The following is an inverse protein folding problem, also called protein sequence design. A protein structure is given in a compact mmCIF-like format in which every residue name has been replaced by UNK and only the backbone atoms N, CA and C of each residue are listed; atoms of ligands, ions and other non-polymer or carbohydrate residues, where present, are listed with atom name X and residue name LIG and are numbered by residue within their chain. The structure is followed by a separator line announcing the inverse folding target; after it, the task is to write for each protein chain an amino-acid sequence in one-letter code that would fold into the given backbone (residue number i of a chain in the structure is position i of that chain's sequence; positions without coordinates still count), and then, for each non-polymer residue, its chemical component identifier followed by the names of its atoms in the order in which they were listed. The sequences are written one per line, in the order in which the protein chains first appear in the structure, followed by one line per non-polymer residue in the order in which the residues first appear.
data_IF_227714010173
#
_entry.id   IF_227714010173
#
_cell.length_a   1.000
_cell.length_b   1.000
_cell.length_c   1.000
_cell.angle_alpha   90.00
_cell.angle_beta   90.00
_cell.angle_gamma   90.00
#
_symmetry.space_group_name_H-M   'P 1'
#
loop_
_entity.id
_entity.type
_entity.pdbx_description
1 polymer ?
#
# COMPACT_ATOMS: atom_id res chain seq x y z
N UNK A 1 -15.37 -5.27 -13.24
CA UNK A 1 -14.31 -4.28 -13.92
C UNK A 1 -13.81 -4.17 -12.44
N UNK A 2 -12.56 -3.92 -11.98
CA UNK A 2 -11.51 -3.75 -11.04
C UNK A 2 -11.20 -2.37 -11.23
N UNK A 3 -11.57 -1.12 -10.63
CA UNK A 3 -11.00 0.39 -10.66
C UNK A 3 -10.66 0.12 -9.15
N UNK A 4 -9.45 0.80 -9.40
CA UNK A 4 -8.67 1.04 -8.20
C UNK A 4 -9.27 2.24 -7.49
N UNK A 5 -9.85 2.52 -5.98
CA UNK A 5 -10.29 3.93 -5.68
C UNK A 5 -8.92 3.90 -4.69
N UNK A 6 -9.13 5.47 -4.34
CA UNK A 6 -8.35 5.81 -3.22
C UNK A 6 -8.53 4.76 -1.61
N UNK A 7 -7.45 4.60 -1.26
CA UNK A 7 -7.72 4.06 -0.49
C UNK A 7 -6.53 4.42 0.95
N UNK A 8 -7.24 4.67 2.06
CA UNK A 8 -6.36 5.03 3.24
C UNK A 8 -5.09 4.52 3.42
N UNK A 9 -4.20 4.69 4.04
CA UNK A 9 -2.52 4.13 4.09
C UNK A 9 -2.77 3.26 4.94
N UNK A 10 -3.74 3.41 6.36
CA UNK A 10 -4.03 2.59 7.39
C UNK A 10 -4.83 1.44 7.05
N UNK A 11 -6.15 2.14 6.15
CA UNK A 11 -7.22 0.85 5.96
C UNK A 11 -6.42 -0.16 4.84
N UNK A 12 -5.54 0.72 3.54
CA UNK A 12 -4.79 -0.83 3.06
C UNK A 12 -4.08 -1.81 3.82
N UNK A 13 -3.63 -1.30 4.97
CA UNK A 13 -2.66 -1.71 5.94
C UNK A 13 -3.47 -2.94 6.77
N UNK A 14 -4.58 -2.52 7.27
CA UNK A 14 -5.62 -3.46 7.49
C UNK A 14 -6.34 -4.17 6.79
N UNK A 15 -6.50 -4.21 5.79
CA UNK A 15 -6.99 -5.22 4.68
C UNK A 15 -6.00 -6.05 4.66
N UNK A 16 -4.57 -5.91 4.39
CA UNK A 16 -3.94 -6.84 4.34
C UNK A 16 -3.29 -7.59 5.71
N UNK A 17 -3.79 -7.15 6.77
CA UNK A 17 -3.29 -7.66 8.08
C UNK A 17 -4.23 -7.33 8.92
N UNK A 18 -5.69 -8.30 8.42
CA UNK A 18 -7.08 -7.95 9.65
C UNK A 18 -7.08 -8.51 11.18
N UNK A 19 -5.82 -9.12 11.30
CA UNK A 19 -5.62 -9.99 12.79
C UNK A 19 -4.65 -8.96 13.59
N UNK A 20 -4.07 -7.82 13.15
CA UNK A 20 -2.97 -7.56 13.51
C UNK A 20 -3.58 -5.79 13.74
N UNK A 21 -3.21 -5.29 15.10
CA UNK A 21 -3.24 -3.71 15.60
C UNK A 21 -3.59 -2.85 14.13
N UNK A 22 -3.96 -1.96 14.22
CA UNK A 22 -3.63 -0.81 12.86
C UNK A 22 -2.47 -0.30 12.71
N UNK A 23 -1.79 0.15 14.28
CA UNK A 23 -0.42 -0.05 14.23
C UNK A 23 0.86 -0.61 13.57
N UNK A 24 0.50 -2.06 13.96
CA UNK A 24 1.02 -3.23 13.42
C UNK A 24 1.10 -3.29 11.88
N UNK A 25 -0.52 -3.62 11.65
CA UNK A 25 -0.62 -3.50 10.39
C UNK A 25 -0.17 -2.50 9.21
N UNK A 26 0.16 -1.32 10.06
CA UNK A 26 0.99 0.05 8.95
C UNK A 26 2.16 -0.58 9.05
N UNK A 27 3.31 -0.63 10.01
CA UNK A 27 4.19 -1.51 10.07
C UNK A 27 5.15 -2.24 8.99
N UNK A 28 3.87 -3.54 9.19
CA UNK A 28 4.10 -4.60 8.52
C UNK A 28 4.10 -4.21 6.66
N UNK A 29 2.52 -3.37 6.48
CA UNK A 29 2.74 -3.24 4.90
C UNK A 29 3.89 -2.42 4.73
N UNK A 30 4.75 -0.89 5.29
CA UNK A 30 5.94 -0.26 5.42
C UNK A 30 6.61 -1.38 5.17
N UNK A 31 6.84 -2.35 5.79
CA UNK A 31 7.96 -3.18 6.23
C UNK A 31 8.41 -3.92 4.46
N UNK A 32 6.94 -4.35 3.91
CA UNK A 32 6.68 -4.97 2.51
C UNK A 32 7.11 -4.16 1.59
N UNK A 33 6.49 -3.25 1.25
CA UNK A 33 6.79 -2.11 0.13
C UNK A 33 8.03 -2.14 0.84
N UNK A 34 9.16 -1.59 1.57
CA UNK A 34 10.55 -1.13 1.90
C UNK A 34 11.50 -2.43 1.27
N UNK A 35 10.96 -3.46 1.51
CA UNK A 35 11.78 -5.32 1.07
C UNK A 35 11.50 -5.40 -0.46
N UNK A 36 10.78 -4.63 -0.95
CA UNK A 36 9.90 -4.97 -2.41
C UNK A 36 10.81 -3.73 -3.32
N UNK A 37 12.37 -4.19 -3.96
CA UNK A 37 13.15 -3.13 -4.40
C UNK A 37 12.21 -2.49 -5.98
N UNK A 38 11.24 -3.50 -6.62
CA UNK A 38 10.74 -2.97 -7.60
C UNK A 38 9.30 -1.94 -7.04
N UNK A 39 8.54 -2.32 -5.91
CA UNK A 39 7.40 -2.02 -5.69
C UNK A 39 7.80 -0.79 -4.97
N UNK A 40 8.77 -0.16 -4.41
CA UNK A 40 9.30 0.87 -3.62
C UNK A 40 9.19 2.05 -4.63
N UNK A 41 10.33 1.84 -5.95
CA UNK A 41 10.48 2.56 -6.89
C UNK A 41 9.28 2.65 -7.91
N UNK A 42 8.56 1.62 -8.47
CA UNK A 42 7.45 2.17 -9.03
C UNK A 42 6.11 2.99 -8.11
N UNK A 43 6.46 2.79 -7.04
CA UNK A 43 5.51 3.87 -6.07
C UNK A 43 5.88 5.31 -6.37
N UNK A 44 7.32 5.45 -6.36
CA UNK A 44 7.89 6.77 -5.98
C UNK A 44 7.91 7.64 -7.23
N UNK A 45 7.25 6.82 -8.64
CA UNK A 45 7.20 6.96 -9.65
C UNK A 45 5.84 7.55 -9.77
N UNK A 46 4.94 6.66 -8.74
CA UNK A 46 3.92 7.68 -9.12
C UNK A 46 3.03 8.49 -8.46
N UNK A 47 4.32 9.24 -7.52
CA UNK A 47 3.97 10.29 -7.10
C UNK A 47 3.62 10.13 -5.11
N UNK A 48 4.62 8.72 -4.51
CA UNK A 48 4.49 8.33 -3.35
C UNK A 48 4.97 9.31 -2.34
N UNK A 49 4.29 9.77 -1.43
CA UNK A 49 5.38 10.93 -0.40
C UNK A 49 5.34 10.25 0.61
N UNK A 50 6.62 10.38 1.61
CA UNK A 50 6.50 9.78 2.65
C UNK A 50 5.49 10.36 4.02
N UNK A 51 4.98 11.17 3.69
CA UNK A 51 4.02 11.77 4.67
C UNK A 51 2.44 11.39 3.84
N UNK A 52 2.21 10.91 2.62
CA UNK A 52 1.13 10.78 2.23
C UNK A 52 0.28 9.47 3.08
N UNK A 53 -1.04 10.01 3.50
CA UNK A 53 -1.67 9.37 4.22
C UNK A 53 -2.82 8.65 3.56
N UNK A 54 -3.40 8.81 2.16
CA UNK A 54 -4.14 7.97 1.37
C UNK A 54 -3.13 7.41 -0.04
N UNK A 55 -3.05 6.15 -0.57
CA UNK A 55 -2.66 5.65 -1.69
C UNK A 55 -4.03 6.16 -2.50
N UNK A 56 -3.17 6.94 -4.07
CA UNK A 56 -3.59 6.90 -4.88
C UNK A 56 -4.42 5.92 -6.06
N UNK A 57 -5.49 5.87 -6.39
CA UNK A 57 -6.13 4.77 -7.28
C UNK A 57 -4.81 3.67 -7.69
N UNK A 58 -3.16 4.58 -8.33
CA UNK A 58 -2.83 4.46 -8.99
C UNK A 58 -1.56 3.30 -8.54
N UNK A 59 -1.49 3.92 -7.34
CA UNK A 59 -0.89 3.71 -6.18
C UNK A 59 -1.44 2.15 -5.63
N UNK A 60 -2.56 2.13 -5.19
CA UNK A 60 -3.60 0.91 -5.18
C UNK A 60 -2.90 -0.37 -6.26
N UNK A 61 -3.28 0.20 -7.23
CA UNK A 61 -2.65 -0.32 -8.49
C UNK A 61 -1.44 -1.19 -8.18
N UNK A 62 -0.61 -0.48 -8.09
CA UNK A 62 0.66 -0.98 -8.03
C UNK A 62 0.78 -1.76 -7.00
N UNK A 63 0.22 -1.81 -5.95
CA UNK A 63 0.63 -2.69 -4.56
C UNK A 63 -0.07 -3.85 -5.13
N UNK A 64 -1.63 -3.76 -5.32
CA UNK A 64 -2.42 -5.15 -5.76
C UNK A 64 -1.49 -5.97 -6.68
N UNK A 65 -0.42 -5.82 -7.68
CA UNK A 65 0.01 -6.10 -8.69
C UNK A 65 1.13 -6.84 -8.01
N UNK A 66 1.81 -5.86 -7.02
CA UNK A 66 3.36 -6.26 -6.55
C UNK A 66 2.73 -7.76 -5.41
N UNK A 67 1.84 -7.17 -4.65
CA UNK A 67 1.79 -8.12 -3.54
C UNK A 67 0.27 -9.21 -3.76
N UNK A 68 -0.49 -8.73 -4.80
CA UNK A 68 -1.72 -9.44 -4.41
C UNK A 68 -2.51 -8.81 -3.95
N UNK A 69 -4.14 -9.37 -4.35
CA UNK A 69 -5.15 -8.29 -3.64
C UNK A 69 -5.13 -8.83 -2.22
N UNK A 70 -5.94 -8.18 -1.24
CA UNK A 70 -6.07 -8.81 0.20
C UNK A 70 -6.83 -9.62 0.33
#
# INVERSE_FOLDING_TARGET
MNTCKTIGRGQLAELYNPHLSPSAARKKLAMWIAYHPTLSKELEKAGLQPNQRTFTPKQVEIIFEALGEP
#
